data_IF_332661547961
#
_entry.id   IF_332661547961
#
_cell.length_a   1.000
_cell.length_b   1.000
_cell.length_c   1.000
_cell.angle_alpha   90.00
_cell.angle_beta   90.00
_cell.angle_gamma   90.00
#
_symmetry.space_group_name_H-M   'P 1'
#
loop_
_entity.id
_entity.type
_entity.pdbx_description
1 polymer ?
#
# COMPACT_ATOMS: atom_id res chain seq x y z
N UNK A 1 -12.68 2.80 29.85
CA UNK A 1 -11.46 2.06 29.54
C UNK A 1 -11.06 1.54 27.63
N UNK A 2 -9.83 2.17 28.15
CA UNK A 2 -8.36 1.91 26.59
C UNK A 2 -8.01 0.77 26.62
N UNK A 3 -8.26 0.05 25.17
CA UNK A 3 -7.95 -1.44 25.23
C UNK A 3 -6.47 -1.31 24.21
N UNK A 4 -5.29 -2.09 25.05
CA UNK A 4 -4.09 -1.59 24.79
C UNK A 4 -3.57 -2.66 23.82
N UNK A 5 -4.41 -3.32 23.03
CA UNK A 5 -4.13 -4.03 21.91
C UNK A 5 -4.62 -3.42 20.59
N UNK A 6 -5.14 -2.38 20.69
CA UNK A 6 -5.76 -1.62 20.03
C UNK A 6 -5.02 -0.43 19.61
N UNK A 7 -4.25 0.46 19.94
CA UNK A 7 -2.65 1.45 19.80
C UNK A 7 -2.06 1.20 18.99
N UNK A 8 -2.84 0.80 17.90
CA UNK A 8 -1.80 1.21 16.46
C UNK A 8 -1.77 2.55 16.96
N UNK A 9 -0.91 3.33 17.71
CA UNK A 9 -0.41 4.67 17.41
C UNK A 9 -0.04 5.03 15.70
N UNK A 10 -0.43 6.26 15.52
CA UNK A 10 -0.20 7.08 13.79
C UNK A 10 1.98 6.55 14.41
N UNK A 11 2.34 6.54 14.69
CA UNK A 11 3.81 6.24 14.78
C UNK A 11 4.10 4.78 14.21
N UNK A 12 3.49 3.59 14.97
CA UNK A 12 3.09 2.56 14.21
C UNK A 12 2.72 2.19 12.94
N UNK A 13 2.28 3.10 12.60
CA UNK A 13 1.90 3.50 11.06
C UNK A 13 2.56 3.58 10.19
N UNK A 14 3.10 4.84 10.68
CA UNK A 14 4.27 5.46 9.92
C UNK A 14 5.43 5.14 9.88
N UNK A 15 5.92 3.81 10.86
CA UNK A 15 7.00 3.25 10.84
C UNK A 15 6.81 1.66 9.72
N UNK A 16 5.47 1.25 9.90
CA UNK A 16 5.44 0.14 9.11
C UNK A 16 5.48 0.40 7.21
N UNK A 17 4.51 1.81 7.28
CA UNK A 17 5.16 2.42 5.60
C UNK A 17 6.31 2.81 5.56
N UNK A 18 7.13 3.43 6.33
CA UNK A 18 8.61 3.16 6.27
C UNK A 18 9.71 2.15 6.21
N UNK A 19 8.86 1.05 6.42
CA UNK A 19 9.65 -0.11 6.36
C UNK A 19 9.07 -0.69 4.45
N UNK A 20 7.94 -0.74 4.73
CA UNK A 20 7.27 -1.09 3.36
C UNK A 20 7.85 -0.39 1.97
N UNK A 21 8.25 1.18 2.44
CA UNK A 21 8.19 2.18 1.13
C UNK A 21 10.08 1.66 1.16
N UNK A 22 11.07 1.41 2.02
CA UNK A 22 11.97 1.12 1.88
C UNK A 22 12.30 -0.37 0.71
N UNK A 23 11.54 -1.36 1.36
CA UNK A 23 11.28 -2.83 0.62
C UNK A 23 11.37 -2.47 -0.76
N UNK A 24 10.07 -1.19 -1.01
CA UNK A 24 9.81 -1.44 -2.51
C UNK A 24 10.72 -0.36 -3.37
N UNK A 25 11.11 0.46 -2.75
CA UNK A 25 12.05 1.35 -3.33
C UNK A 25 13.43 0.36 -3.69
N UNK A 26 13.95 -0.78 -2.82
CA UNK A 26 14.73 -2.31 -2.69
C UNK A 26 14.60 -2.82 -3.95
N UNK A 27 13.00 -3.15 -4.31
CA UNK A 27 12.88 -4.20 -5.16
C UNK A 27 12.96 -3.38 -6.36
N UNK A 28 12.28 -2.45 -6.55
CA UNK A 28 12.24 -0.79 -8.12
C UNK A 28 13.94 -1.00 -8.50
N UNK A 29 15.23 -0.76 -7.49
CA UNK A 29 16.02 -0.82 -7.61
C UNK A 29 16.69 -1.87 -8.10
N UNK A 30 16.61 -3.33 -7.36
CA UNK A 30 17.13 -4.45 -7.90
C UNK A 30 16.34 -4.80 -9.29
N UNK A 31 14.88 -4.31 -9.55
CA UNK A 31 13.71 -4.67 -11.25
C UNK A 31 15.36 -3.90 -11.76
N UNK A 32 15.59 -2.56 -11.46
CA UNK A 32 15.80 -1.71 -12.82
C UNK A 32 17.26 -1.76 -12.78
N UNK A 33 18.29 -2.42 -12.07
CA UNK A 33 19.56 -2.92 -12.19
C UNK A 33 19.57 -4.06 -13.38
N UNK A 34 18.26 -4.77 -13.08
CA UNK A 34 18.03 -6.10 -14.05
C UNK A 34 17.99 -5.86 -15.16
N UNK A 35 17.54 -4.58 -15.70
CA UNK A 35 16.89 -3.81 -16.70
C UNK A 35 17.95 -3.63 -17.67
N UNK A 36 18.66 -3.53 -17.07
CA UNK A 36 20.25 -2.82 -17.67
C UNK A 36 20.91 -4.53 -18.40
N UNK A 37 20.04 -5.78 -18.52
CA UNK A 37 20.66 -6.75 -18.70
C UNK A 37 19.60 -7.56 -19.54
N UNK A 38 18.47 -6.94 -20.00
CA UNK A 38 17.17 -7.63 -20.18
C UNK A 38 17.57 -8.87 -21.42
N UNK A 39 17.78 -9.88 -21.41
CA UNK A 39 17.16 -11.24 -22.53
C UNK A 39 15.91 -10.82 -22.66
N UNK A 40 14.98 -11.10 -23.40
CA UNK A 40 13.70 -11.34 -23.98
C UNK A 40 12.72 -12.31 -22.48
N UNK A 41 13.06 -12.97 -21.89
CA UNK A 41 12.41 -13.73 -20.69
C UNK A 41 12.33 -12.45 -19.42
N UNK A 42 13.19 -11.93 -19.52
CA UNK A 42 13.25 -11.84 -17.91
C UNK A 42 12.21 -10.07 -18.25
N UNK A 43 11.73 -9.49 -19.08
CA UNK A 43 10.97 -8.59 -19.79
C UNK A 43 9.46 -9.05 -19.61
N UNK A 44 9.00 -10.22 -19.75
CA UNK A 44 7.74 -10.87 -20.02
C UNK A 44 7.81 -11.15 -18.20
N UNK A 45 8.96 -11.19 -17.39
CA UNK A 45 8.69 -11.56 -15.91
C UNK A 45 8.29 -10.26 -15.05
N UNK A 46 8.54 -8.81 -15.96
CA UNK A 46 9.00 -7.50 -15.72
C UNK A 46 7.17 -7.22 -16.02
N UNK A 47 6.52 -7.52 -16.97
CA UNK A 47 5.25 -7.20 -17.34
C UNK A 47 4.32 -7.91 -16.09
N UNK A 48 4.71 -8.91 -16.20
CA UNK A 48 3.96 -9.83 -15.34
C UNK A 48 3.98 -8.96 -13.43
N UNK A 49 5.43 -8.65 -13.35
CA UNK A 49 5.19 -7.83 -11.98
C UNK A 49 4.62 -6.53 -11.74
N UNK A 50 4.73 -6.10 -13.20
CA UNK A 50 3.97 -4.62 -13.15
C UNK A 50 2.15 -4.74 -13.16
N UNK A 51 1.68 -6.00 -14.17
CA UNK A 51 0.41 -6.02 -13.76
C UNK A 51 0.04 -6.54 -12.35
N UNK A 52 0.79 -7.53 -11.47
CA UNK A 52 0.20 -7.46 -9.91
C UNK A 52 0.43 -5.83 -9.20
N UNK A 53 1.12 -5.31 -9.34
CA UNK A 53 1.21 -4.39 -8.63
C UNK A 53 0.49 -2.83 -8.85
N UNK A 54 0.14 -2.99 -10.32
CA UNK A 54 -1.11 -2.21 -10.69
C UNK A 54 -2.32 -2.87 -9.80
N UNK A 55 -2.55 -4.00 -9.96
CA UNK A 55 -3.23 -4.85 -9.27
C UNK A 55 -3.84 -4.70 -7.78
N UNK A 56 -2.70 -4.47 -7.36
CA UNK A 56 -2.52 -3.87 -6.06
C UNK A 56 -3.07 -2.87 -5.24
N UNK A 57 -2.30 -1.75 -6.42
CA UNK A 57 -2.90 -0.29 -6.13
C UNK A 57 -4.06 -0.23 -6.40
N UNK A 58 -4.94 -1.09 -7.32
CA UNK A 58 -6.18 -0.73 -7.59
C UNK A 58 -7.29 -1.11 -6.30
N UNK A 59 -6.56 -2.20 -5.69
CA UNK A 59 -7.11 -3.00 -4.82
C UNK A 59 -6.84 -2.19 -3.15
N UNK A 60 -5.51 -0.79 -3.03
CA UNK A 60 -5.39 -0.13 -2.07
C UNK A 60 -6.28 1.11 -2.43
N UNK A 61 -6.49 1.55 -3.15
CA UNK A 61 -7.38 2.33 -3.90
C UNK A 61 -9.12 2.44 -3.60
N UNK A 62 -9.63 1.35 -3.63
CA UNK A 62 -10.70 0.68 -3.16
C UNK A 62 -10.74 0.80 -1.46
N UNK A 63 -9.68 0.15 -0.77
CA UNK A 63 -10.33 0.24 0.15
C UNK A 63 -9.58 2.05 0.90
N UNK A 64 -9.07 2.57 0.14
CA UNK A 64 -8.87 4.00 0.74
C UNK A 64 -10.68 4.93 0.35
N UNK A 65 -11.47 4.35 -0.73
CA UNK A 65 -12.30 4.93 -0.76
C UNK A 65 -13.70 4.49 0.04
N UNK A 66 -13.46 2.98 0.91
CA UNK A 66 -14.21 2.39 1.58
C UNK A 66 -14.34 2.97 3.02
N UNK A 67 -12.75 3.46 3.09
CA UNK A 67 -12.61 3.85 4.63
C UNK A 67 -13.17 5.56 4.64
N UNK A 68 -12.71 6.09 3.47
CA UNK A 68 -13.37 7.72 3.28
C UNK A 68 -14.96 7.77 3.09
N UNK A 69 -15.74 6.34 2.74
CA UNK A 69 -17.46 6.46 3.00
C UNK A 69 -17.27 5.98 4.66
N UNK A 70 -16.88 5.09 5.13
CA UNK A 70 -16.78 5.20 6.63
C UNK A 70 -16.17 6.30 7.29
N UNK A 71 -15.23 6.99 7.42
CA UNK A 71 -15.34 8.37 7.87
C UNK A 71 -16.47 9.29 7.95
N UNK A 72 -16.71 9.63 6.77
CA UNK A 72 -18.03 10.20 6.39
C UNK A 72 -19.44 9.47 6.79
N UNK A 73 -19.61 8.22 6.98
CA UNK A 73 -21.29 7.92 7.93
C UNK A 73 -20.80 8.10 8.92
N UNK A 74 -19.79 7.68 10.04
CA UNK A 74 -19.34 8.45 11.46
C UNK A 74 -19.38 9.67 11.60
N UNK A 75 -19.00 10.67 10.84
CA UNK A 75 -18.81 11.52 10.85
C UNK A 75 -20.00 12.71 11.14
N UNK A 76 -21.34 11.69 9.82
CA UNK A 76 -22.83 12.03 9.78
C UNK A 76 -23.52 11.77 10.85
N UNK A 77 -23.25 10.57 11.48
CA UNK A 77 -23.70 10.28 12.47
C UNK A 77 -23.34 10.87 13.98
N UNK A 78 -22.41 11.66 13.96
CA UNK A 78 -22.31 12.38 15.20
C UNK A 78 -22.10 13.68 15.17
N UNK A 79 -23.39 14.35 14.16
CA UNK A 79 -23.96 15.81 14.30
C UNK A 79 -25.68 15.30 14.71
N UNK A 80 -26.22 14.34 14.35
CA UNK A 80 -27.03 13.71 15.00
C UNK A 80 -27.44 13.11 16.71
N UNK A 81 -26.28 13.32 17.14
CA UNK A 81 -26.33 13.66 18.74
C UNK A 81 -26.39 15.20 19.24
#
# INVERSE_FOLDING_TARGET
MSYPWATISFKTLISSYCVLQSELVSQVRHLASNTSSATPGKFLLLQFGMAQVTQVGETISNLISQVNAMIMAVVRNQKSQ
#
